data_IF_111121111822
#
_entry.id   IF_111121111822
#
_cell.length_a   1.000
_cell.length_b   1.000
_cell.length_c   1.000
_cell.angle_alpha   90.00
_cell.angle_beta   90.00
_cell.angle_gamma   90.00
#
_symmetry.space_group_name_H-M   'P 1'
#
loop_
_entity.id
_entity.type
_entity.pdbx_description
1 polymer ?
#
# COMPACT_ATOMS: atom_id res chain seq x y z
N UNK A 1 3.67 -21.69 25.88
CA UNK A 1 2.62 -21.34 25.54
C UNK A 1 3.39 -19.80 24.44
N UNK A 2 2.44 -19.62 23.19
CA UNK A 2 3.03 -18.86 22.50
C UNK A 2 2.35 -17.23 22.81
N UNK A 3 3.70 -16.52 22.79
CA UNK A 3 3.29 -15.11 22.93
C UNK A 3 2.76 -14.42 21.20
N UNK A 4 2.28 -13.43 21.56
CA UNK A 4 1.53 -12.46 20.36
C UNK A 4 2.74 -11.38 20.34
N UNK A 5 3.39 -11.23 19.02
CA UNK A 5 4.04 -10.25 19.38
C UNK A 5 3.69 -8.95 18.99
N UNK A 6 2.20 -8.95 18.32
CA UNK A 6 1.11 -8.03 18.35
C UNK A 6 -0.11 -7.99 18.62
N UNK A 7 -0.37 -7.21 19.47
CA UNK A 7 -2.07 -7.34 19.89
C UNK A 7 -2.75 -7.68 18.53
N UNK A 8 -3.86 -8.67 18.88
CA UNK A 8 -5.22 -8.85 18.46
C UNK A 8 -6.23 -7.24 18.59
N UNK A 9 -7.13 -7.15 17.63
CA UNK A 9 -8.09 -6.46 17.74
C UNK A 9 -9.19 -6.19 17.55
N UNK A 10 -10.10 -6.25 18.09
CA UNK A 10 -11.54 -6.76 18.61
C UNK A 10 -12.48 -6.52 17.21
N UNK A 11 -12.39 -4.68 16.72
CA UNK A 11 -12.76 -4.63 15.47
C UNK A 11 -12.11 -3.83 14.53
N UNK A 12 -11.84 -3.63 13.50
CA UNK A 12 -11.29 -2.70 12.37
C UNK A 12 -10.86 -3.44 11.07
N UNK A 13 -9.64 -3.18 11.17
CA UNK A 13 -8.76 -3.62 9.38
C UNK A 13 -7.51 -4.06 9.93
N UNK A 14 -6.76 -5.63 9.44
CA UNK A 14 -5.47 -6.07 9.34
C UNK A 14 -5.05 -5.70 7.64
N UNK A 15 -3.73 -4.78 7.69
CA UNK A 15 -3.51 -4.81 6.68
C UNK A 15 -1.73 -5.64 6.98
N UNK A 16 -1.54 -6.72 6.13
CA UNK A 16 -0.73 -7.65 5.91
C UNK A 16 -0.32 -8.02 4.95
N UNK A 17 1.20 -8.49 5.06
CA UNK A 17 2.11 -8.60 3.11
C UNK A 17 2.30 -7.39 3.17
N UNK A 18 2.77 -6.11 4.03
CA UNK A 18 2.90 -5.26 3.20
C UNK A 18 4.66 -5.46 3.25
N UNK A 19 5.12 -5.08 2.37
CA UNK A 19 6.21 -4.99 2.02
C UNK A 19 7.48 -4.36 3.05
N UNK A 20 8.28 -4.91 3.49
CA UNK A 20 9.25 -3.85 4.42
C UNK A 20 9.76 -2.77 4.16
N UNK A 21 9.52 -1.42 4.98
CA UNK A 21 9.98 -0.12 4.89
C UNK A 21 8.45 0.75 3.99
N UNK A 22 7.32 -0.06 3.46
CA UNK A 22 6.50 0.53 3.40
C UNK A 22 5.29 1.05 4.06
N UNK A 23 5.11 0.27 5.12
CA UNK A 23 4.28 1.03 6.22
C UNK A 23 3.87 2.16 6.41
N UNK A 24 4.97 3.22 6.73
CA UNK A 24 5.03 4.35 6.53
C UNK A 24 4.56 5.22 6.04
N UNK A 25 4.36 4.75 5.11
CA UNK A 25 3.63 5.25 3.88
C UNK A 25 2.46 5.49 3.36
N UNK A 26 2.15 4.03 3.59
CA UNK A 26 0.89 3.69 3.61
C UNK A 26 -0.06 4.76 4.49
N UNK A 27 0.56 4.44 5.85
CA UNK A 27 0.10 5.68 6.94
C UNK A 27 -0.49 7.03 6.53
N UNK A 28 0.51 7.24 5.45
CA UNK A 28 0.26 8.67 4.89
C UNK A 28 -0.28 8.68 4.24
N UNK A 29 -0.21 8.07 3.58
CA UNK A 29 -1.30 7.91 2.20
C UNK A 29 -2.83 7.61 3.14
N UNK A 30 -2.99 6.65 3.79
CA UNK A 30 -4.47 6.63 4.19
C UNK A 30 -5.06 7.56 4.90
N UNK A 31 -3.85 8.36 5.32
CA UNK A 31 -4.58 9.45 6.48
C UNK A 31 -4.67 8.90 7.45
N UNK A 32 -3.88 7.95 8.17
CA UNK A 32 -4.46 7.12 9.31
C UNK A 32 -3.95 7.71 10.72
N UNK A 33 -2.80 8.47 10.88
CA UNK A 33 -2.26 9.32 11.77
C UNK A 33 -3.28 10.12 12.45
N UNK A 34 -4.31 11.16 11.38
CA UNK A 34 -5.00 11.99 11.81
C UNK A 34 -6.56 11.40 12.25
N UNK A 35 -6.80 10.39 11.93
CA UNK A 35 -8.59 9.71 11.92
C UNK A 35 -8.76 9.78 13.28
N UNK A 36 -8.01 10.01 14.48
CA UNK A 36 -8.24 9.41 16.15
C UNK A 36 -8.40 8.00 16.20
N UNK A 37 -8.23 6.90 15.58
CA UNK A 37 -8.25 5.65 15.74
C UNK A 37 -7.39 4.95 16.41
N UNK A 38 -6.88 4.02 16.81
CA UNK A 38 -5.93 3.30 17.76
C UNK A 38 -5.25 2.65 16.29
N UNK A 39 -4.11 2.97 16.05
CA UNK A 39 -3.45 2.50 14.63
C UNK A 39 -2.07 1.43 15.50
N UNK A 40 -2.09 0.64 15.37
CA UNK A 40 -0.76 -0.46 15.78
C UNK A 40 -0.02 -0.80 14.56
N UNK A 41 1.11 -0.33 14.52
CA UNK A 41 2.37 -0.65 13.27
C UNK A 41 3.37 -1.62 13.90
N UNK A 42 3.40 -2.60 13.05
CA UNK A 42 4.55 -3.46 13.19
C UNK A 42 5.50 -3.81 12.12
N UNK A 43 6.96 -3.41 12.11
CA UNK A 43 7.99 -3.50 11.41
C UNK A 43 8.57 -4.48 10.94
N UNK A 44 9.42 -5.25 10.10
CA UNK A 44 10.28 -6.09 9.92
C UNK A 44 10.02 -7.25 10.64
N UNK A 45 8.86 -7.96 10.29
CA UNK A 45 8.31 -9.16 11.15
C UNK A 45 8.91 -10.36 9.83
N UNK A 46 9.09 -11.54 10.56
CA UNK A 46 9.86 -12.60 9.45
C UNK A 46 8.60 -12.96 8.79
N UNK A 47 8.84 -13.11 7.16
CA UNK A 47 7.67 -13.44 6.27
C UNK A 47 8.40 -14.50 5.15
N UNK A 48 7.29 -15.83 5.14
CA UNK A 48 7.86 -16.66 3.91
C UNK A 48 7.94 -16.02 2.38
N UNK A 49 6.80 -15.60 2.60
CA UNK A 49 6.91 -14.75 0.89
C UNK A 49 7.41 -13.43 0.59
N UNK A 50 7.60 -12.68 1.68
CA UNK A 50 8.58 -11.59 1.50
C UNK A 50 10.10 -11.42 2.32
N UNK A 51 10.13 -12.81 3.44
CA UNK A 51 11.71 -12.01 3.52
C UNK A 51 11.05 -11.74 5.45
N UNK A 52 10.53 -9.90 5.18
CA UNK A 52 10.43 -9.12 5.97
C UNK A 52 8.94 -8.77 5.52
N UNK A 53 8.27 -8.71 6.51
CA UNK A 53 6.92 -8.02 6.41
C UNK A 53 6.43 -6.65 7.19
N UNK A 54 5.65 -5.48 6.69
CA UNK A 54 4.88 -4.65 7.62
C UNK A 54 3.88 -5.21 7.95
N UNK A 55 2.96 -4.97 8.87
CA UNK A 55 1.77 -4.83 9.34
C UNK A 55 1.21 -3.53 10.22
N UNK A 56 0.33 -3.67 10.04
CA UNK A 56 -0.77 -2.52 10.08
C UNK A 56 -2.29 -2.85 10.59
N UNK A 57 -2.58 -2.28 11.71
CA UNK A 57 -3.25 -2.52 12.74
C UNK A 57 -4.59 -1.19 12.92
N UNK A 58 -5.31 -0.95 12.18
CA UNK A 58 -6.55 0.10 12.46
C UNK A 58 -7.72 -0.44 13.01
N UNK A 59 -7.82 0.03 14.34
CA UNK A 59 -9.14 -0.18 15.30
C UNK A 59 -10.13 0.49 14.96
N UNK A 60 -11.45 -0.07 14.27
CA UNK A 60 -13.05 0.76 14.14
C UNK A 60 -12.72 1.07 12.94
N UNK A 61 -11.84 1.08 12.20
CA UNK A 61 -12.54 1.54 10.61
C UNK A 61 -12.13 0.22 9.69
N UNK A 62 -13.12 -0.19 9.08
CA UNK A 62 -13.19 -1.10 7.82
C UNK A 62 -13.13 -0.28 6.30
N UNK A 63 -11.76 -0.62 5.90
CA UNK A 63 -11.52 0.14 4.77
C UNK A 63 -11.85 -0.52 3.36
N UNK A 64 -12.19 0.80 2.86
CA UNK A 64 -13.29 1.23 1.59
C UNK A 64 -12.29 0.17 0.49
N UNK A 65 -13.01 -0.29 -0.55
CA UNK A 65 -12.04 -0.93 -1.86
C UNK A 65 -11.05 0.20 -2.78
N UNK A 66 -11.73 1.21 -2.62
CA UNK A 66 -10.94 2.75 -2.96
C UNK A 66 -9.88 2.30 -2.23
N UNK A 67 -9.98 2.97 -0.70
CA UNK A 67 -8.82 2.62 -0.13
C UNK A 67 -7.58 1.44 -0.23
N UNK A 68 -8.11 0.53 -0.56
CA UNK A 68 -7.46 -0.82 -0.15
C UNK A 68 -6.50 -1.03 -1.58
N UNK A 69 -7.34 -0.22 -3.09
CA UNK A 69 -6.59 -0.26 -3.81
C UNK A 69 -5.22 0.75 -3.92
N UNK A 70 -5.42 1.88 -3.32
CA UNK A 70 -4.01 2.58 -3.06
C UNK A 70 -3.13 1.79 -2.62
N UNK A 71 -3.66 1.13 -1.23
CA UNK A 71 -2.29 0.49 -0.81
C UNK A 71 -1.83 -0.46 -2.02
N UNK A 72 -2.44 -1.14 -2.66
CA UNK A 72 -1.98 -2.03 -3.84
C UNK A 72 -0.63 -1.11 -4.52
N UNK A 73 -0.69 0.31 -4.60
CA UNK A 73 0.38 0.60 -5.17
C UNK A 73 1.65 0.64 -4.59
N UNK A 74 1.76 0.72 -3.25
CA UNK A 74 2.71 0.76 -2.06
C UNK A 74 2.86 -0.90 -2.13
N UNK A 75 2.50 -1.63 -1.81
CA UNK A 75 2.25 -2.54 -1.26
C UNK A 75 1.35 -4.11 -1.84
N UNK A 76 1.96 -4.37 -3.51
CA UNK A 76 1.00 -5.16 -4.15
C UNK A 76 1.02 -6.22 -3.48
N UNK A 77 1.77 -6.72 -2.74
CA UNK A 77 1.26 -7.88 -2.46
C UNK A 77 0.19 -7.98 -0.76
N UNK A 78 0.10 -7.28 -0.26
CA UNK A 78 -0.69 -6.83 0.80
C UNK A 78 -2.17 -7.17 0.75
N UNK A 79 -2.42 -8.26 1.80
CA UNK A 79 -3.71 -8.62 2.27
C UNK A 79 -4.23 -7.72 2.98
N UNK A 80 -5.92 -7.22 3.01
CA UNK A 80 -6.57 -6.99 3.71
C UNK A 80 -7.75 -7.97 4.26
N UNK A 81 -7.62 -7.99 5.88
CA UNK A 81 -8.50 -8.64 6.88
C UNK A 81 -9.40 -7.76 8.14
N UNK A 82 -10.52 -7.85 7.54
CA UNK A 82 -11.41 -7.51 8.27
C UNK A 82 -11.60 -8.00 9.24
N UNK A 83 -11.83 -7.68 10.53
CA UNK A 83 -12.03 -8.18 11.68
C UNK A 83 -13.54 -7.39 12.61
N UNK A 84 -14.02 -8.78 13.05
CA UNK A 84 -15.14 -8.59 13.72
C UNK A 84 -15.19 -9.25 14.97
N UNK A 85 -15.65 -8.82 15.99
CA UNK A 85 -15.11 -9.92 17.46
C UNK A 85 -14.02 -10.49 17.61
N UNK A 86 -13.10 -10.24 17.42
CA UNK A 86 -11.97 -10.74 17.07
C UNK A 86 -11.16 -11.61 15.95
N UNK A 87 -12.08 -11.64 15.37
CA UNK A 87 -12.33 -13.17 13.95
C UNK A 87 -12.05 -12.47 12.55
N UNK A 88 -11.42 -13.12 11.55
CA UNK A 88 -11.30 -12.59 10.28
C UNK A 88 -12.64 -12.81 9.40
N UNK A 89 -13.57 -11.88 9.09
CA UNK A 89 -14.90 -12.22 8.84
C UNK A 89 -14.78 -12.22 7.00
N UNK A 90 -13.31 -11.25 6.71
CA UNK A 90 -13.38 -10.97 5.55
C UNK A 90 -12.18 -10.79 5.24
N UNK A 91 -11.13 -11.46 3.78
CA UNK A 91 -9.79 -11.46 3.39
C UNK A 91 -9.44 -11.24 1.94
N UNK A 92 -8.72 -10.58 1.84
CA UNK A 92 -8.85 -10.61 0.36
C UNK A 92 -7.44 -9.67 -0.36
N UNK A 93 -6.72 -9.71 -1.34
CA UNK A 93 -5.44 -9.32 -2.13
C UNK A 93 -6.09 -8.00 -2.36
N UNK A 94 -5.16 -6.86 -2.20
CA UNK A 94 -5.73 -5.58 -2.90
C UNK A 94 -5.27 -5.99 -4.24
N UNK A 95 -5.55 -4.81 -4.95
CA UNK A 95 -5.60 -5.28 -6.63
C UNK A 95 -4.94 -3.91 -6.74
N UNK A 96 -3.81 -3.90 -7.89
CA UNK A 96 -3.60 -2.49 -8.75
C UNK A 96 -4.47 -1.98 -9.39
N UNK A 97 -4.77 -1.22 -9.52
CA UNK A 97 -5.53 -0.10 -10.68
C UNK A 97 -5.05 0.03 -11.95
N UNK A 98 -5.87 0.05 -12.48
CA UNK A 98 -5.03 0.10 -14.41
C UNK A 98 -4.57 1.27 -14.59
N UNK A 99 -4.93 2.54 -13.57
CA UNK A 99 -4.84 3.74 -14.10
C UNK A 99 -4.49 4.41 -12.71
N UNK A 100 -3.35 4.95 -12.34
CA UNK A 100 -2.64 5.69 -11.64
C UNK A 100 -2.50 7.19 -11.60
N UNK A 101 -3.39 8.32 -11.18
CA UNK A 101 -3.35 9.58 -11.19
C UNK A 101 -2.89 10.41 -9.89
N UNK A 102 -2.04 11.08 -10.21
CA UNK A 102 -1.78 12.53 -8.78
C UNK A 102 -0.26 11.41 -7.89
N UNK A 103 -0.80 10.57 -7.92
CA UNK A 103 0.21 9.96 -6.38
C UNK A 103 1.71 9.48 -6.86
N UNK A 104 1.72 9.42 -7.75
CA UNK A 104 3.49 8.66 -8.65
C UNK A 104 3.84 9.82 -9.09
N UNK A 105 5.22 9.99 -8.49
CA UNK A 105 6.50 11.18 -9.22
C UNK A 105 7.25 10.41 -10.15
N UNK A 106 7.01 10.93 -11.18
CA UNK A 106 7.67 9.82 -12.50
C UNK A 106 9.24 9.66 -12.14
N UNK A 107 9.60 8.99 -12.06
CA UNK A 107 11.45 8.75 -12.01
C UNK A 107 12.47 9.67 -13.15
N UNK A 108 11.68 10.00 -14.29
CA UNK A 108 12.35 10.86 -15.36
C UNK A 108 12.53 12.12 -14.85
N UNK A 109 13.78 12.41 -14.63
CA UNK A 109 13.84 14.17 -14.34
C UNK A 109 13.47 14.76 -15.49
N UNK A 110 13.47 14.27 -17.03
CA UNK A 110 12.94 14.84 -17.98
C UNK A 110 11.59 15.03 -18.54
N UNK A 111 10.86 14.11 -17.71
CA UNK A 111 9.47 14.07 -17.44
C UNK A 111 8.52 15.71 -17.86
N UNK A 112 7.97 15.86 -18.88
CA UNK A 112 6.92 17.53 -18.22
C UNK A 112 6.08 17.33 -16.61
N UNK A 113 5.83 16.55 -16.12
CA UNK A 113 5.23 16.31 -14.69
C UNK A 113 5.79 16.47 -14.01
N UNK A 114 7.50 16.96 -14.20
CA UNK A 114 8.34 17.01 -13.32
C UNK A 114 9.07 18.68 -13.20
N UNK A 115 8.69 19.34 -14.35
CA UNK A 115 9.01 20.34 -15.15
C UNK A 115 7.68 21.83 -14.90
N UNK A 116 6.29 20.91 -14.92
CA UNK A 116 5.65 21.84 -15.03
C UNK A 116 4.09 20.67 -14.10
N UNK A 117 3.07 22.45 -13.76
CA UNK A 117 2.39 21.95 -12.35
C UNK A 117 1.46 21.06 -13.23
N UNK A 118 1.49 20.00 -13.58
CA UNK A 118 0.72 18.53 -14.03
C UNK A 118 0.23 17.92 -13.08
N UNK A 119 -0.94 16.86 -13.14
CA UNK A 119 -1.05 15.37 -12.70
C UNK A 119 -0.75 14.90 -13.15
N UNK A 120 0.20 13.46 -12.91
CA UNK A 120 0.82 12.06 -13.45
C UNK A 120 -0.43 11.50 -13.92
N UNK A 121 -0.01 10.76 -14.70
CA UNK A 121 -0.88 9.56 -15.05
C UNK A 121 0.29 8.36 -15.60
N UNK A 122 -0.38 7.05 -14.64
CA UNK A 122 0.87 5.99 -15.32
C UNK A 122 -0.57 4.89 -15.79
N UNK A 123 -0.42 4.32 -16.55
CA UNK A 123 -0.71 2.84 -16.54
C UNK A 123 0.29 1.67 -16.04
N UNK A 124 -1.14 0.62 -15.25
CA UNK A 124 -0.59 -0.26 -14.65
C UNK A 124 -0.09 -1.90 -15.63
N UNK A 125 1.04 -2.55 -15.54
CA UNK A 125 0.89 -3.77 -15.88
C UNK A 125 1.53 -4.77 -14.82
N UNK A 126 0.61 -6.08 -14.53
CA UNK A 126 0.86 -6.83 -13.56
C UNK A 126 1.54 -7.95 -13.98
N UNK A 127 2.36 -8.91 -14.12
CA UNK A 127 2.98 -9.74 -14.45
C UNK A 127 3.29 -10.61 -13.26
N UNK A 128 3.09 -12.16 -12.82
CA UNK A 128 3.13 -13.03 -11.87
C UNK A 128 3.78 -12.19 -10.49
N UNK A 129 4.86 -11.43 -10.64
CA UNK A 129 6.15 -11.17 -9.70
C UNK A 129 6.17 -9.98 -9.96
N UNK A 130 5.86 -9.07 -11.16
CA UNK A 130 6.33 -7.55 -10.86
C UNK A 130 5.10 -7.07 -11.66
N UNK A 131 5.32 -5.26 -11.53
CA UNK A 131 4.47 -4.51 -11.03
C UNK A 131 5.38 -3.44 -12.40
N UNK A 132 4.82 -3.02 -13.56
CA UNK A 132 5.24 -2.11 -14.25
C UNK A 132 4.48 -1.12 -14.18
N UNK A 133 4.74 0.41 -14.40
CA UNK A 133 4.17 1.46 -14.75
C UNK A 133 4.84 2.16 -15.46
N UNK A 134 3.43 2.66 -16.49
CA UNK A 134 3.86 3.30 -17.63
C UNK A 134 3.47 4.73 -18.07
N UNK A 135 4.37 5.92 -17.63
CA UNK A 135 4.48 7.16 -17.43
C UNK A 135 3.30 7.38 -18.88
N UNK A 136 2.06 7.96 -18.98
CA UNK A 136 1.74 8.12 -20.14
C UNK A 136 2.06 9.52 -20.97
N UNK A 137 3.04 10.30 -20.15
CA UNK A 137 3.57 11.70 -21.22
C UNK A 137 4.81 11.73 -21.53
N UNK A 138 5.75 10.74 -20.95
CA UNK A 138 7.03 10.61 -21.25
C UNK A 138 7.18 9.59 -21.99
N UNK A 139 6.58 8.26 -21.63
CA UNK A 139 6.42 7.25 -22.65
C UNK A 139 6.99 6.07 -21.88
N UNK A 140 7.63 6.70 -20.93
CA UNK A 140 8.71 5.36 -20.55
C UNK A 140 8.20 4.37 -19.58
N UNK A 141 8.71 3.51 -19.45
CA UNK A 141 8.60 2.11 -18.44
C UNK A 141 9.25 1.74 -17.49
N UNK A 142 8.50 1.75 -16.17
CA UNK A 142 9.62 1.83 -15.14
C UNK A 142 8.94 0.36 -14.20
N UNK A 143 9.50 -0.32 -13.54
CA UNK A 143 9.09 -1.22 -12.38
C UNK A 143 9.09 -0.46 -11.60
N UNK A 144 7.80 -1.24 -10.42
CA UNK A 144 7.26 0.03 -9.52
C UNK A 144 7.97 -0.02 -8.39
N UNK A 145 9.36 -0.93 -7.80
CA UNK A 145 10.78 -0.96 -7.40
C UNK A 145 11.16 0.91 -7.74
N UNK A 146 11.32 0.73 -8.88
CA UNK A 146 11.92 2.34 -9.02
C UNK A 146 11.15 3.80 -8.95
N UNK A 147 9.56 3.53 -8.61
CA UNK A 147 9.37 4.43 -7.99
C UNK A 147 9.82 5.05 -6.64
N UNK A 148 10.70 5.81 -5.94
CA UNK A 148 10.96 6.25 -5.10
C UNK A 148 10.06 7.44 -4.30
N UNK A 149 9.45 8.06 -5.08
CA UNK A 149 8.75 9.59 -4.73
C UNK A 149 7.30 9.35 -4.81
N UNK A 150 6.51 9.54 -3.70
CA UNK A 150 5.43 9.89 -3.88
C UNK A 150 4.42 11.02 -3.74
N UNK A 151 3.24 11.48 -4.46
CA UNK A 151 3.06 12.79 -4.48
C UNK A 151 1.64 12.41 -3.19
N UNK A 152 1.95 12.19 -2.05
CA UNK A 152 1.26 11.89 -0.69
C UNK A 152 1.12 13.35 0.31
#
# INVERSE_FOLDING_TARGET
MRAYKVFAIKEGTVIDHIKAGKALQIIELLKLDSNNKIVTLGMNFPSKALKKKDIIKVEQKELTPEEANKVAILAPQATINIIQDFKVVKKFKVKIPTLVEKLLICPNPKCITNNENMITRFKTNVNKNSVKVHCEYCEKIFDQNEIKNYNI
#
